data_IF_222931813258
#
_entry.id   IF_222931813258
#
_cell.length_a   1.000
_cell.length_b   1.000
_cell.length_c   1.000
_cell.angle_alpha   90.00
_cell.angle_beta   90.00
_cell.angle_gamma   90.00
#
_symmetry.space_group_name_H-M   'P 1'
#
loop_
_entity.id
_entity.type
_entity.pdbx_description
1 polymer ?
#
# COMPACT_ATOMS: atom_id res chain seq x y z
N UNK A 1 8.85 -24.24 11.03
CA UNK A 1 8.91 -23.50 10.93
C UNK A 1 8.43 -22.96 10.94
N UNK A 2 9.13 -22.84 11.13
CA UNK A 2 9.01 -21.72 11.49
C UNK A 2 8.72 -21.12 10.69
N UNK A 3 8.59 -21.66 11.02
CA UNK A 3 7.86 -21.30 10.17
C UNK A 3 8.25 -19.77 9.88
N UNK A 4 8.69 -19.70 10.18
CA UNK A 4 9.11 -18.67 10.32
C UNK A 4 9.33 -18.19 8.77
N UNK A 5 9.93 -17.47 7.93
CA UNK A 5 9.98 -16.67 7.29
C UNK A 5 9.22 -17.10 6.06
N UNK A 6 9.45 -18.33 5.57
CA UNK A 6 9.40 -19.07 4.10
C UNK A 6 7.63 -19.02 4.19
N UNK A 7 6.72 -19.70 5.27
CA UNK A 7 5.61 -19.94 5.37
C UNK A 7 5.14 -18.56 5.13
N UNK A 8 5.58 -17.01 6.20
CA UNK A 8 4.76 -16.09 6.24
C UNK A 8 4.46 -15.52 5.35
N UNK A 9 4.64 -15.31 3.52
CA UNK A 9 5.03 -14.65 2.61
C UNK A 9 3.09 -14.93 2.54
N UNK A 10 2.25 -13.90 2.76
CA UNK A 10 0.54 -13.79 2.51
C UNK A 10 0.19 -13.28 1.15
N UNK A 11 -0.34 -14.20 0.27
CA UNK A 11 -0.91 -13.43 -1.16
C UNK A 11 -2.50 -13.52 -0.91
N UNK A 12 -2.67 -12.70 -1.90
CA UNK A 12 -3.91 -12.51 -1.92
C UNK A 12 -4.37 -11.82 -3.34
N UNK A 13 -5.53 -12.99 -4.11
CA UNK A 13 -5.63 -12.14 -5.64
C UNK A 13 -6.91 -12.32 -6.03
N UNK A 14 -7.11 -11.27 -6.38
CA UNK A 14 -8.83 -10.84 -6.89
C UNK A 14 -9.57 -11.14 -5.84
N UNK A 15 -9.28 -10.32 -4.94
CA UNK A 15 -10.12 -10.71 -3.32
C UNK A 15 -10.69 -9.16 -3.12
N UNK A 16 -11.76 -9.34 -2.66
CA UNK A 16 -13.05 -8.02 -2.81
C UNK A 16 -12.79 -8.22 -1.12
N UNK A 17 -12.04 -6.81 -0.69
CA UNK A 17 -11.66 -7.08 0.77
C UNK A 17 -12.10 -5.43 0.81
N UNK A 18 -12.99 -4.61 0.64
CA UNK A 18 -13.27 -3.28 0.61
C UNK A 18 -13.96 -3.23 1.90
N UNK A 19 -13.37 -1.96 2.64
CA UNK A 19 -13.25 -2.11 4.45
C UNK A 19 -12.52 -2.42 4.95
N UNK A 20 -11.65 -3.62 4.62
CA UNK A 20 -11.05 -4.56 5.30
C UNK A 20 -10.27 -3.84 6.44
N UNK A 21 -10.05 -4.63 7.71
CA UNK A 21 -9.15 -3.55 8.64
C UNK A 21 -7.84 -4.61 9.09
N UNK A 22 -6.99 -3.53 8.86
CA UNK A 22 -5.21 -4.13 8.69
C UNK A 22 -5.04 -3.37 10.00
N UNK A 23 -5.54 -2.64 10.90
CA UNK A 23 -4.53 -1.91 11.77
C UNK A 23 -3.81 -2.47 12.30
N UNK A 24 -2.81 -2.26 12.55
CA UNK A 24 -1.39 -2.51 13.43
C UNK A 24 -0.83 -4.53 12.87
N UNK A 25 -1.54 -4.54 11.63
CA UNK A 25 -1.03 -6.06 11.11
C UNK A 25 0.34 -5.72 11.12
N UNK A 26 1.30 -7.09 11.28
CA UNK A 26 2.15 -6.97 10.93
C UNK A 26 2.43 -7.77 9.32
N UNK A 27 2.21 -7.64 8.12
CA UNK A 27 2.18 -7.71 7.12
C UNK A 27 3.49 -7.60 6.25
N UNK A 28 4.45 -7.53 6.45
CA UNK A 28 5.83 -7.40 5.46
C UNK A 28 5.80 -7.89 4.33
N UNK A 29 6.10 -7.74 3.04
CA UNK A 29 6.21 -8.03 1.91
C UNK A 29 4.17 -8.96 1.99
N UNK A 30 3.70 -8.82 2.48
CA UNK A 30 2.66 -9.50 1.56
C UNK A 30 2.34 -9.35 0.38
N UNK A 31 1.25 -9.79 -0.45
CA UNK A 31 0.90 -9.39 -2.13
C UNK A 31 -0.40 -9.18 -2.14
N UNK A 32 -1.03 -7.84 -2.27
CA UNK A 32 -1.97 -8.12 -2.89
C UNK A 32 -2.64 -7.82 -4.63
N UNK A 33 -2.76 -8.61 -4.94
CA UNK A 33 -2.85 -8.33 -6.45
C UNK A 33 -4.44 -8.25 -7.21
N UNK A 34 -4.63 -7.13 -8.00
CA UNK A 34 -5.91 -7.25 -8.48
C UNK A 34 -7.40 -7.47 -7.46
N UNK A 35 -6.75 -7.12 -6.29
CA UNK A 35 -7.53 -6.68 -5.26
C UNK A 35 -8.48 -5.11 -4.93
N UNK A 36 -9.48 -5.52 -4.33
CA UNK A 36 -10.53 -4.58 -4.15
C UNK A 36 -10.32 -4.05 -2.48
N UNK A 37 -9.25 -3.19 -2.12
CA UNK A 37 -9.09 -2.31 -1.02
C UNK A 37 -9.93 -1.05 -0.50
N UNK A 38 -10.67 -0.51 -1.55
CA UNK A 38 -11.06 0.96 -1.14
C UNK A 38 -11.43 0.57 0.21
N UNK A 39 -11.14 1.61 0.90
CA UNK A 39 -11.81 1.65 2.07
C UNK A 39 -10.99 1.10 3.36
N UNK A 40 -10.17 0.38 3.19
CA UNK A 40 -9.47 -0.16 3.86
C UNK A 40 -8.57 0.02 4.71
N UNK A 41 -8.64 -0.15 6.03
CA UNK A 41 -7.78 0.37 6.73
C UNK A 41 -6.29 -0.13 7.16
N UNK A 42 -5.43 0.34 6.91
CA UNK A 42 -3.89 0.36 7.28
C UNK A 42 -3.40 0.91 8.14
N UNK A 43 -3.67 1.74 8.78
CA UNK A 43 -3.16 2.93 9.47
C UNK A 43 -2.16 1.76 10.66
N UNK A 44 -0.71 2.27 11.19
CA UNK A 44 0.13 1.70 11.63
C UNK A 44 0.36 0.24 11.06
N UNK A 45 0.31 0.06 10.00
CA UNK A 45 0.28 -1.45 9.81
C UNK A 45 1.88 -0.99 9.42
N UNK A 46 2.53 -2.82 9.62
CA UNK A 46 4.09 -2.77 8.93
C UNK A 46 3.63 -3.54 7.55
N UNK A 47 3.83 -2.69 6.37
CA UNK A 47 3.91 -3.04 5.47
C UNK A 47 5.20 -3.22 4.08
N UNK A 48 6.07 -2.86 4.99
CA UNK A 48 7.64 -2.74 4.38
C UNK A 48 7.74 -3.93 3.22
N UNK A 49 7.90 -3.67 1.96
CA UNK A 49 8.24 -4.82 1.06
C UNK A 49 6.92 -5.15 0.75
N UNK A 50 5.42 -5.12 1.06
CA UNK A 50 4.48 -5.09 0.60
C UNK A 50 3.63 -4.60 -0.88
N UNK A 51 3.45 -5.71 -1.77
CA UNK A 51 2.93 -5.02 -3.22
C UNK A 51 1.70 -4.86 -3.37
N UNK A 52 1.16 -4.61 -4.35
CA UNK A 52 -0.42 -3.47 -4.12
C UNK A 52 -0.88 -3.63 -5.74
N UNK A 53 -0.02 -4.85 -6.73
CA UNK A 53 -0.16 -4.97 -8.26
C UNK A 53 -1.51 -5.00 -8.34
N UNK A 54 -1.80 -3.58 -8.90
CA UNK A 54 -3.25 -3.79 -9.70
C UNK A 54 -4.10 -3.62 -9.09
N UNK A 55 -4.16 -3.30 -7.92
CA UNK A 55 -5.52 -3.36 -6.66
C UNK A 55 -5.54 -1.76 -6.37
N UNK A 56 -7.20 -1.89 -6.31
CA UNK A 56 -7.91 -0.42 -5.67
C UNK A 56 -7.87 -0.13 -4.58
N UNK A 57 -7.21 1.20 -4.03
CA UNK A 57 -6.78 1.93 -3.15
C UNK A 57 -7.67 2.91 -2.65
N UNK A 58 -8.95 3.45 -3.43
CA UNK A 58 -9.34 4.26 -3.28
C UNK A 58 -9.88 4.64 -2.22
N UNK A 59 -9.47 5.46 -1.31
CA UNK A 59 -10.17 5.71 0.54
C UNK A 59 -9.10 4.74 1.45
N UNK A 60 -8.25 4.05 0.96
CA UNK A 60 -7.64 3.59 1.59
C UNK A 60 -6.70 4.19 2.79
N UNK A 61 -6.92 3.68 4.04
CA UNK A 61 -6.02 4.43 5.00
C UNK A 61 -4.38 3.91 5.28
N UNK A 62 -3.60 4.96 5.08
CA UNK A 62 -2.11 4.36 5.37
C UNK A 62 -1.47 4.70 6.30
N UNK A 63 -2.11 5.82 7.54
CA UNK A 63 -1.46 6.56 8.37
C UNK A 63 -0.72 5.84 9.04
N UNK A 64 0.25 6.25 9.23
CA UNK A 64 1.58 6.01 10.71
C UNK A 64 2.30 4.41 9.78
N UNK A 65 1.93 4.36 8.45
CA UNK A 65 2.04 2.58 8.15
C UNK A 65 3.33 3.04 7.69
N UNK A 66 4.00 1.52 7.68
CA UNK A 66 5.48 1.48 7.49
C UNK A 66 5.64 0.79 5.95
N UNK A 67 5.94 1.54 4.91
CA UNK A 67 5.47 1.17 3.41
C UNK A 67 7.11 1.55 3.04
N UNK A 68 8.19 1.17 3.72
CA UNK A 68 9.68 1.15 2.62
C UNK A 68 9.65 0.05 2.09
N UNK A 69 10.12 0.58 0.43
CA UNK A 69 10.41 -0.51 -0.02
C UNK A 69 8.90 -1.09 -0.95
N UNK A 70 7.83 -0.79 -0.18
CA UNK A 70 6.53 -1.11 -1.25
C UNK A 70 6.24 -1.22 -2.29
N UNK A 71 5.51 -1.83 -3.05
CA UNK A 71 5.15 -2.17 -4.54
C UNK A 71 4.27 -1.38 -4.85
N UNK A 72 3.76 -0.20 -5.27
CA UNK A 72 2.28 0.67 -5.41
C UNK A 72 1.93 0.33 -7.31
N UNK A 73 3.23 -0.10 -8.60
CA UNK A 73 2.85 -0.17 -9.53
C UNK A 73 1.93 -0.87 -9.57
N UNK A 74 0.87 -0.11 -10.67
CA UNK A 74 -0.35 -0.73 -11.36
C UNK A 74 -1.03 -0.29 -10.32
N UNK A 75 -0.97 -0.13 -8.62
CA UNK A 75 -1.95 0.42 -8.06
C UNK A 75 -2.77 1.55 -8.22
N UNK A 76 -4.17 1.83 -8.14
CA UNK A 76 -4.54 3.11 -8.70
C UNK A 76 -5.36 3.53 -6.92
N UNK A 77 -5.56 4.90 -6.88
CA UNK A 77 -6.96 5.58 -6.17
C UNK A 77 -5.94 5.76 -4.71
N UNK A 78 -4.87 5.23 -4.63
CA UNK A 78 -3.46 5.57 -3.46
C UNK A 78 -3.94 7.25 -2.85
N UNK A 79 -3.46 7.66 -2.11
CA UNK A 79 -3.29 8.44 -1.13
C UNK A 79 -2.33 8.07 0.06
N UNK A 80 -0.87 8.93 -0.30
CA UNK A 80 -0.05 8.80 0.90
C UNK A 80 0.26 9.92 1.04
N UNK A 81 1.36 9.84 2.31
CA UNK A 81 1.76 10.97 2.80
C UNK A 81 3.46 10.99 2.80
N UNK A 82 3.65 11.82 1.23
CA UNK A 82 5.41 11.73 0.53
C UNK A 82 6.19 12.39 1.81
N UNK A 83 5.65 13.14 2.67
CA UNK A 83 6.67 13.52 3.49
C UNK A 83 6.82 12.89 4.42
N UNK A 84 6.58 11.89 4.73
CA UNK A 84 6.55 11.15 6.44
C UNK A 84 7.72 10.21 6.24
N UNK A 85 8.34 10.11 5.50
CA UNK A 85 9.79 9.47 5.24
C UNK A 85 9.68 7.90 5.46
N UNK A 86 8.04 7.75 5.60
CA UNK A 86 8.08 6.01 5.84
C UNK A 86 7.50 5.45 4.40
N UNK A 87 8.02 6.13 3.54
CA UNK A 87 7.71 5.71 1.83
C UNK A 87 8.91 5.48 0.95
N UNK A 88 10.00 5.38 2.13
CA UNK A 88 11.23 5.69 1.28
C UNK A 88 11.59 4.14 0.62
N UNK A 89 12.11 4.53 -0.80
CA UNK A 89 12.35 3.28 -1.82
C UNK A 89 10.59 2.30 -2.21
N UNK A 90 9.64 3.17 -2.03
CA UNK A 90 8.70 2.46 -2.39
C UNK A 90 8.30 3.24 -3.89
N UNK A 91 7.63 1.94 -4.61
CA UNK A 91 7.73 1.94 -6.15
C UNK A 91 6.50 2.49 -6.48
N UNK A 92 6.30 3.54 -7.58
CA UNK A 92 5.24 3.54 -8.03
C UNK A 92 5.41 4.08 -9.52
N UNK A 93 4.23 3.99 -10.26
CA UNK A 93 4.23 3.98 -11.76
C UNK A 93 2.80 4.94 -12.68
N UNK A 94 3.72 5.79 -13.41
CA UNK A 94 2.15 6.82 -14.12
C UNK A 94 1.64 6.05 -15.00
N UNK A 95 0.51 6.55 -15.05
CA UNK A 95 0.22 8.21 -14.61
C UNK A 95 0.02 8.37 -12.99
N UNK A 96 -0.60 7.56 -12.57
CA UNK A 96 -1.25 7.31 -11.45
C UNK A 96 -0.28 8.00 -10.00
N UNK A 97 0.97 7.59 -10.63
CA UNK A 97 1.56 8.43 -9.83
C UNK A 97 2.07 9.72 -9.06
N UNK A 98 1.19 10.62 -10.47
CA UNK A 98 1.34 11.54 -10.64
C UNK A 98 0.03 12.50 -8.93
N UNK A 99 -0.59 11.74 -8.47
CA UNK A 99 -1.21 11.62 -7.11
C UNK A 99 -1.03 12.51 -6.13
N UNK A 100 0.96 11.75 -6.11
CA UNK A 100 1.35 11.53 -4.47
C UNK A 100 1.66 13.19 -4.44
N UNK A 101 1.82 14.54 -6.16
CA UNK A 101 2.07 15.53 -5.71
C UNK A 101 1.25 16.42 -5.16
N UNK A 102 -0.19 16.08 -4.88
CA UNK A 102 -0.97 16.38 -4.47
C UNK A 102 -1.09 17.19 -3.00
N UNK A 103 -0.44 16.44 -1.86
CA UNK A 103 -0.01 17.05 -1.05
C UNK A 103 1.02 17.28 -0.64
N UNK A 104 1.84 18.33 -1.79
CA UNK A 104 2.68 18.66 -1.89
C UNK A 104 2.45 20.38 -2.12
N UNK A 105 1.00 20.70 -2.40
CA UNK A 105 0.41 22.17 -2.72
C UNK A 105 1.38 22.80 -3.86
N UNK A 106 1.89 22.27 -4.66
CA UNK A 106 2.42 22.84 -5.78
C UNK A 106 1.10 22.69 -6.88
N UNK A 107 1.82 23.32 -8.11
CA UNK A 107 0.66 23.45 -9.35
C UNK A 107 1.66 22.74 -10.49
N UNK A 108 1.02 21.64 -10.74
CA UNK A 108 1.49 21.06 -12.56
C UNK A 108 1.13 21.46 -13.35
N UNK A 109 1.45 22.11 -14.28
CA UNK A 109 0.69 22.70 -15.57
C UNK A 109 1.13 21.73 -16.60
#
# INVERSE_FOLDING_TARGET
>A
PKAGGLGNQLRFRECFMRYGVFMQAHLPRVEFRNCDLREAEFSDADLAGAAFAESELSGARFQNARLLEADFRGAEGYDLDVTSGLLKGARFSMPEAARLLNGLDIVIE
#
